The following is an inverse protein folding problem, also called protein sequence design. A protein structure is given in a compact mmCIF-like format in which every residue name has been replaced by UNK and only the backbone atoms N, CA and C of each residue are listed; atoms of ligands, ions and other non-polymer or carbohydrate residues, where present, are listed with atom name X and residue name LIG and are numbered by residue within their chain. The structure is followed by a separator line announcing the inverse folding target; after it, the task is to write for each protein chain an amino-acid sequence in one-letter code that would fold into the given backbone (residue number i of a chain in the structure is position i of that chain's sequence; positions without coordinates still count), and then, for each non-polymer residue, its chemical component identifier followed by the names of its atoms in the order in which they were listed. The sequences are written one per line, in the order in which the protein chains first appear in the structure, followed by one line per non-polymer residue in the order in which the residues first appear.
data_IF_726284940226
#
_entry.id   IF_726284940226
#
_cell.length_a   1.000
_cell.length_b   1.000
_cell.length_c   1.000
_cell.angle_alpha   90.00
_cell.angle_beta   90.00
_cell.angle_gamma   90.00
#
_symmetry.space_group_name_H-M   'P 1'
#
loop_
_entity.id
_entity.type
_entity.pdbx_description
1 polymer ?
#
# COMPACT_ATOMS: atom_id res chain seq x y z
N UNK A 1 -11.70 56.51 57.68
CA UNK A 1 -11.45 55.28 56.77
C UNK A 1 -12.38 55.35 55.46
N UNK A 2 -12.15 55.68 54.46
CA UNK A 2 -12.55 56.16 53.23
C UNK A 2 -12.62 54.51 52.48
N UNK A 3 -14.00 53.69 52.16
CA UNK A 3 -14.22 52.72 51.56
C UNK A 3 -14.42 53.37 49.64
N UNK A 4 -13.51 52.71 49.26
CA UNK A 4 -13.69 53.54 48.16
C UNK A 4 -14.47 52.02 47.10
N UNK A 5 -15.76 52.39 46.64
CA UNK A 5 -15.79 51.30 45.90
C UNK A 5 -16.16 50.84 44.56
N UNK A 6 -15.41 50.59 44.14
CA UNK A 6 -14.75 50.32 42.59
C UNK A 6 -16.17 49.83 42.16
N UNK A 7 -16.77 50.51 40.86
CA UNK A 7 -17.44 50.40 40.10
C UNK A 7 -16.95 49.95 38.93
N UNK A 8 -16.70 48.35 38.57
CA UNK A 8 -16.59 47.81 37.30
C UNK A 8 -17.26 48.42 36.22
N UNK A 9 -16.99 49.24 35.28
CA UNK A 9 -17.78 48.71 34.17
C UNK A 9 -18.39 47.92 33.96
N UNK A 10 -19.28 46.95 33.94
CA UNK A 10 -19.98 46.03 32.84
C UNK A 10 -20.50 46.61 32.10
N UNK A 11 -19.84 47.36 30.93
CA UNK A 11 -20.23 47.85 29.57
C UNK A 11 -19.88 47.69 28.19
N UNK A 12 -19.26 46.51 27.89
CA UNK A 12 -18.98 46.11 26.62
C UNK A 12 -19.21 44.88 25.94
N UNK A 13 -20.35 44.26 25.83
CA UNK A 13 -20.76 43.17 25.47
C UNK A 13 -21.67 43.31 24.03
N UNK A 14 -21.97 44.44 23.63
CA UNK A 14 -22.68 44.82 22.75
C UNK A 14 -22.49 44.77 21.52
N UNK A 15 -21.09 45.08 21.09
CA UNK A 15 -20.77 45.73 19.29
C UNK A 15 -19.98 44.52 18.81
N UNK A 16 -20.05 42.84 19.53
CA UNK A 16 -19.61 41.92 18.55
C UNK A 16 -20.67 41.36 17.42
N UNK A 17 -21.84 41.09 17.65
CA UNK A 17 -22.30 40.43 16.72
C UNK A 17 -22.20 40.78 15.39
N UNK A 18 -22.40 41.94 15.05
CA UNK A 18 -22.82 42.26 13.89
C UNK A 18 -21.34 42.33 13.01
N UNK A 19 -20.74 42.29 13.51
CA UNK A 19 -18.55 42.31 12.87
C UNK A 19 -18.31 40.92 12.83
N UNK A 20 -18.88 39.51 13.28
CA UNK A 20 -18.34 37.96 13.10
C UNK A 20 -19.55 37.65 12.20
N UNK A 21 -20.48 37.98 11.97
CA UNK A 21 -21.38 37.49 11.33
C UNK A 21 -20.67 37.74 9.55
N UNK A 22 -20.44 38.83 9.34
CA UNK A 22 -19.09 39.78 7.99
C UNK A 22 -17.83 38.97 8.10
N UNK A 23 -17.44 38.65 9.35
CA UNK A 23 -16.00 37.80 9.41
C UNK A 23 -16.18 36.42 8.71
N UNK A 24 -17.36 35.87 8.83
CA UNK A 24 -17.80 34.24 9.28
C UNK A 24 -18.44 34.14 7.09
N UNK A 25 -18.59 35.04 6.59
CA UNK A 25 -19.07 35.49 5.77
C UNK A 25 -18.06 35.51 4.82
N UNK A 26 -17.10 36.37 5.03
CA UNK A 26 -15.80 36.76 4.57
C UNK A 26 -15.30 35.19 4.40
N UNK A 27 -14.69 34.10 5.26
CA UNK A 27 -14.11 33.19 5.31
C UNK A 27 -15.12 31.98 4.53
N UNK A 28 -16.46 32.26 4.29
CA UNK A 28 -17.37 31.03 3.38
C UNK A 28 -17.18 31.15 2.38
N UNK A 29 -17.06 32.88 1.41
CA UNK A 29 -16.50 33.49 0.21
C UNK A 29 -15.30 32.73 -0.06
N UNK A 30 -13.92 32.96 0.73
CA UNK A 30 -12.70 32.24 0.51
C UNK A 30 -12.51 30.94 0.28
N UNK A 31 -13.73 30.17 1.02
CA UNK A 31 -14.04 28.82 0.92
C UNK A 31 -14.42 28.33 -0.23
N UNK A 32 -15.56 29.23 -0.80
CA UNK A 32 -15.95 29.10 -2.03
C UNK A 32 -15.21 29.46 -3.87
N UNK A 33 -14.51 30.64 -3.33
CA UNK A 33 -13.51 30.89 -3.82
C UNK A 33 -12.67 29.34 -4.56
N UNK A 34 -12.01 28.91 -3.35
CA UNK A 34 -11.37 27.53 -3.40
C UNK A 34 -12.06 26.66 -3.47
N UNK A 35 -13.25 26.47 -3.92
CA UNK A 35 -14.11 25.47 -4.26
C UNK A 35 -14.51 25.29 -6.13
N UNK A 36 -14.42 26.57 -5.90
CA UNK A 36 -14.24 27.27 -7.67
C UNK A 36 -13.07 26.95 -8.15
N UNK A 37 -11.79 27.59 -7.69
CA UNK A 37 -10.96 26.76 -7.95
C UNK A 37 -9.99 25.19 -7.96
N UNK A 38 -11.21 24.26 -7.19
CA UNK A 38 -10.89 22.94 -7.15
C UNK A 38 -10.05 22.74 -6.42
N UNK A 39 -9.10 23.90 -5.62
CA UNK A 39 -8.81 23.42 -4.08
C UNK A 39 -9.78 23.02 -3.10
N UNK A 40 -10.09 21.51 -3.31
CA UNK A 40 -11.23 21.43 -2.36
C UNK A 40 -10.60 20.64 -0.82
N UNK A 41 -9.49 20.75 -0.88
CA UNK A 41 -8.45 20.48 0.77
C UNK A 41 -8.62 22.00 1.32
N UNK A 42 -7.93 22.87 0.65
CA UNK A 42 -8.32 24.50 1.16
C UNK A 42 -9.49 25.15 1.75
N UNK A 43 -10.19 24.55 0.77
CA UNK A 43 -12.23 25.11 1.07
C UNK A 43 -12.33 23.88 1.82
N UNK A 44 -12.27 22.95 2.42
CA UNK A 44 -12.41 21.90 3.51
C UNK A 44 -11.87 23.05 5.05
N UNK A 45 -10.59 23.20 4.90
CA UNK A 45 -9.99 24.00 5.84
C UNK A 45 -10.90 24.90 6.37
N UNK A 46 -11.90 25.93 5.46
CA UNK A 46 -11.79 27.41 5.53
C UNK A 46 -13.44 26.62 5.93
N UNK A 47 -13.77 26.05 5.64
CA UNK A 47 -15.15 25.39 5.87
C UNK A 47 -15.47 25.22 7.62
N UNK A 48 -14.42 24.37 8.06
CA UNK A 48 -14.11 23.75 8.79
C UNK A 48 -13.99 24.95 9.86
N UNK A 49 -13.30 26.04 9.82
CA UNK A 49 -12.63 26.89 10.37
C UNK A 49 -14.05 28.00 10.78
N UNK A 50 -14.92 27.69 9.91
CA UNK A 50 -16.33 28.83 10.38
C UNK A 50 -16.76 28.41 11.32
N UNK A 51 -17.05 27.02 11.65
CA UNK A 51 -17.69 26.53 13.03
C UNK A 51 -16.96 26.73 14.07
N UNK A 52 -15.91 26.54 13.86
CA UNK A 52 -14.83 26.45 15.30
C UNK A 52 -15.14 27.67 15.34
N UNK A 53 -14.58 29.05 14.66
CA UNK A 53 -14.73 30.28 15.11
C UNK A 53 -15.70 30.67 15.44
N UNK A 54 -17.16 30.67 14.67
CA UNK A 54 -18.52 31.05 14.97
C UNK A 54 -19.06 30.48 14.97
N UNK A 55 -19.14 29.78 15.87
CA UNK A 55 -20.55 29.09 16.21
C UNK A 55 -21.61 29.54 16.44
N UNK A 56 -22.30 30.54 16.62
CA UNK A 56 -23.33 31.52 16.76
C UNK A 56 -24.03 32.13 15.31
N UNK A 57 -22.72 31.41 14.49
CA UNK A 57 -23.39 32.53 13.19
C UNK A 57 -24.18 31.31 12.19
N UNK A 58 -25.56 30.84 12.61
CA UNK A 58 -26.11 29.84 12.21
C UNK A 58 -26.50 29.44 10.84
N UNK A 59 -26.86 30.74 10.00
CA UNK A 59 -26.78 30.63 8.51
C UNK A 59 -26.00 30.51 7.89
N UNK A 60 -24.41 31.24 8.37
CA UNK A 60 -23.00 31.24 7.78
C UNK A 60 -22.76 29.68 7.93
N UNK A 61 -22.74 28.77 8.79
CA UNK A 61 -22.41 27.94 9.32
C UNK A 61 -23.54 26.57 8.31
N UNK A 62 -24.96 26.68 7.87
CA UNK A 62 -25.91 26.48 6.90
C UNK A 62 -24.93 26.10 5.85
N UNK A 63 -25.00 27.55 4.95
CA UNK A 63 -24.00 27.37 3.71
C UNK A 63 -22.85 26.51 3.67
N UNK A 64 -22.43 26.93 4.27
CA UNK A 64 -20.89 26.34 4.72
C UNK A 64 -20.88 24.47 4.92
N UNK A 65 -21.86 23.97 5.23
CA UNK A 65 -22.67 22.51 5.31
C UNK A 65 -22.51 22.14 3.83
N UNK A 66 -23.75 23.11 3.50
CA UNK A 66 -24.03 22.42 1.50
C UNK A 66 -23.02 22.95 1.25
N UNK A 67 -22.20 23.89 1.53
CA UNK A 67 -20.42 23.85 0.61
C UNK A 67 -19.78 22.45 0.58
N UNK A 68 -19.84 22.53 2.04
CA UNK A 68 -18.96 20.84 2.46
C UNK A 68 -19.44 19.97 1.91
N UNK A 69 -20.60 20.15 1.29
CA UNK A 69 -21.23 18.35 0.30
C UNK A 69 -20.35 17.96 -0.55
N UNK A 70 -20.92 19.73 -1.37
CA UNK A 70 -20.46 19.88 -2.52
C UNK A 70 -18.89 19.84 -2.78
N UNK A 71 -17.95 20.18 -2.01
CA UNK A 71 -16.56 19.91 -1.96
C UNK A 71 -16.10 18.56 -1.90
N UNK A 72 -17.31 17.49 -0.86
CA UNK A 72 -16.70 16.47 -0.92
C UNK A 72 -17.09 15.13 -2.18
N UNK A 73 -18.07 16.01 -2.67
CA UNK A 73 -18.62 15.33 -4.06
C UNK A 73 -17.40 14.99 -4.71
N UNK A 74 -17.36 16.48 -5.23
CA UNK A 74 -16.01 17.09 -6.59
C UNK A 74 -14.79 16.40 -5.90
N UNK A 75 -14.40 16.65 -5.08
CA UNK A 75 -13.12 15.74 -4.43
C UNK A 75 -13.17 13.99 -4.39
N UNK A 76 -13.87 13.35 -4.41
CA UNK A 76 -14.03 12.20 -4.23
C UNK A 76 -14.58 11.38 -5.67
N UNK A 77 -15.65 12.11 -6.62
CA UNK A 77 -15.37 12.24 -7.82
C UNK A 77 -14.34 12.27 -8.79
N UNK A 78 -13.76 13.43 -8.23
CA UNK A 78 -12.08 13.27 -8.87
C UNK A 78 -11.47 12.12 -8.22
N UNK A 79 -10.87 11.98 -7.01
CA UNK A 79 -10.35 10.91 -6.86
C UNK A 79 -10.53 9.22 -7.42
N UNK A 80 -12.05 9.06 -7.48
CA UNK A 80 -12.57 8.17 -8.31
C UNK A 80 -11.88 7.72 -9.93
N UNK A 81 -11.86 8.99 -10.45
CA UNK A 81 -11.72 8.87 -11.76
C UNK A 81 -10.29 8.38 -12.08
N UNK A 82 -9.33 9.33 -10.65
CA UNK A 82 -7.91 9.00 -10.64
C UNK A 82 -7.78 7.35 -10.29
N UNK A 83 -8.65 7.07 -9.35
CA UNK A 83 -8.24 5.40 -8.83
C UNK A 83 -8.44 4.38 -9.86
N UNK A 84 -9.63 4.44 -10.32
CA UNK A 84 -10.44 4.24 -11.58
C UNK A 84 -9.10 3.37 -12.74
N UNK A 85 -8.82 4.89 -12.82
CA UNK A 85 -7.85 4.58 -14.08
C UNK A 85 -6.22 3.93 -13.75
N UNK A 86 -5.67 4.48 -12.53
CA UNK A 86 -4.57 3.43 -11.86
C UNK A 86 -5.01 1.85 -11.70
N UNK A 87 -6.36 1.51 -11.34
CA UNK A 87 -6.46 0.26 -10.88
C UNK A 87 -6.58 -0.39 -12.42
N UNK A 88 -7.54 0.03 -13.28
CA UNK A 88 -7.30 -0.62 -14.34
C UNK A 88 -6.50 -0.80 -15.53
N UNK A 89 -5.00 -0.42 -15.39
CA UNK A 89 -3.72 0.13 -15.79
C UNK A 89 -2.82 -1.33 -14.87
N UNK A 90 -3.14 -1.16 -13.56
CA UNK A 90 -2.57 -1.78 -12.56
C UNK A 90 -2.94 -3.59 -12.99
N UNK A 91 -4.39 -3.99 -13.41
CA UNK A 91 -4.79 -4.72 -13.60
C UNK A 91 -4.65 -5.42 -15.05
N UNK A 92 -4.56 -4.68 -15.50
CA UNK A 92 -4.33 -5.14 -17.52
C UNK A 92 -2.50 -5.27 -17.15
N UNK A 93 -2.01 -4.93 -16.60
CA UNK A 93 -0.55 -5.26 -16.62
C UNK A 93 -0.71 -6.44 -15.90
N UNK A 94 -1.11 -7.03 -14.32
CA UNK A 94 -1.08 -7.75 -13.72
C UNK A 94 -1.97 -9.28 -14.85
N UNK A 95 -2.49 -9.20 -15.57
CA UNK A 95 -3.32 -10.12 -16.54
C UNK A 95 -2.17 -10.22 -17.45
N UNK A 96 -1.37 -9.52 -18.51
CA UNK A 96 -0.50 -9.56 -19.22
C UNK A 96 0.95 -10.62 -18.81
N UNK A 97 1.28 -9.87 -17.33
CA UNK A 97 2.13 -10.25 -17.10
C UNK A 97 1.56 -12.11 -16.52
N UNK A 98 0.49 -12.24 -16.02
CA UNK A 98 0.70 -13.48 -15.54
C UNK A 98 0.28 -14.45 -17.08
N UNK A 99 0.35 -14.22 -18.02
CA UNK A 99 0.44 -15.16 -19.39
C UNK A 99 1.95 -16.00 -19.48
N UNK A 100 3.05 -15.18 -18.76
CA UNK A 100 4.49 -15.88 -18.25
C UNK A 100 4.90 -16.52 -17.40
N UNK A 101 3.83 -16.67 -16.66
CA UNK A 101 3.55 -18.09 -15.51
C UNK A 101 3.03 -19.15 -16.22
N UNK A 102 3.07 -20.29 -15.42
CA UNK A 102 2.55 -21.03 -15.08
C UNK A 102 1.89 -21.45 -13.41
N UNK A 103 0.41 -21.95 -13.52
CA UNK A 103 -0.13 -22.19 -12.25
C UNK A 103 0.15 -23.47 -12.16
N UNK A 104 0.58 -23.87 -10.58
CA UNK A 104 1.20 -25.08 -10.35
C UNK A 104 0.47 -25.44 -8.84
N UNK A 105 0.17 -26.29 -8.84
CA UNK A 105 -0.08 -27.20 -7.63
C UNK A 105 0.37 -28.11 -7.58
N UNK A 106 1.67 -28.27 -6.04
CA UNK A 106 2.43 -29.53 -5.86
C UNK A 106 1.67 -30.16 -4.43
N UNK A 107 0.93 -31.48 -4.89
CA UNK A 107 0.30 -31.82 -4.02
C UNK A 107 -0.81 -31.94 -3.99
N UNK A 108 -1.99 -32.93 -3.31
CA UNK A 108 -3.31 -32.48 -3.15
C UNK A 108 -3.75 -32.22 -2.24
N UNK A 109 -2.88 -31.98 -1.15
CA UNK A 109 -3.12 -30.82 0.11
C UNK A 109 -2.77 -29.54 0.18
N UNK A 110 -2.05 -29.01 -1.13
CA UNK A 110 -2.21 -27.92 -1.20
C UNK A 110 -3.11 -27.16 -1.83
N UNK A 111 -3.98 -26.40 -0.74
CA UNK A 111 -5.54 -25.73 -1.53
C UNK A 111 -4.89 -24.10 -1.87
N UNK A 112 -3.85 -23.62 -2.40
CA UNK A 112 -3.37 -22.77 -2.87
C UNK A 112 -2.47 -22.88 -4.12
N UNK A 113 -2.62 -22.55 -5.41
CA UNK A 113 -1.47 -22.82 -6.62
C UNK A 113 -0.81 -21.82 -6.55
N UNK A 114 0.96 -21.89 -7.23
CA UNK A 114 1.34 -20.83 -6.89
C UNK A 114 1.91 -20.40 -8.18
N UNK A 115 2.10 -19.40 -8.85
CA UNK A 115 2.62 -18.89 -10.18
C UNK A 115 3.96 -18.90 -10.37
N UNK A 116 4.43 -20.04 -11.13
CA UNK A 116 5.85 -20.26 -11.55
C UNK A 116 6.14 -20.04 -12.72
N UNK A 117 7.43 -18.66 -12.86
CA UNK A 117 7.63 -18.30 -14.00
C UNK A 117 8.23 -18.91 -15.09
N UNK A 118 7.89 -18.91 -16.31
CA UNK A 118 7.83 -19.84 -17.47
C UNK A 118 9.36 -20.48 -17.54
N UNK A 119 10.05 -21.88 -17.64
CA UNK A 119 11.05 -21.93 -17.84
C UNK A 119 11.63 -22.49 -16.67
N UNK A 120 11.51 -21.47 -15.59
CA UNK A 120 12.21 -21.63 -14.41
C UNK A 120 12.18 -22.50 -12.83
N UNK A 121 10.66 -23.70 -13.79
CA UNK A 121 10.37 -24.25 -13.00
C UNK A 121 11.16 -25.72 -12.27
N UNK A 122 11.66 -26.10 -11.58
CA UNK A 122 11.97 -26.90 -10.94
C UNK A 122 11.47 -28.51 -10.85
N UNK A 123 11.65 -29.17 -11.63
CA UNK A 123 11.21 -31.08 -11.89
C UNK A 123 11.42 -31.48 -11.08
N UNK A 124 10.75 -32.35 -10.45
CA UNK A 124 11.09 -33.55 -9.60
C UNK A 124 12.17 -33.43 -8.36
N UNK A 125 12.88 -34.31 -8.24
CA UNK A 125 13.68 -34.15 -7.27
C UNK A 125 14.98 -33.43 -7.03
N UNK A 126 15.32 -32.24 -6.44
CA UNK A 126 15.92 -31.86 -6.07
C UNK A 126 17.64 -32.19 -6.79
N UNK A 127 18.41 -32.17 -7.44
CA UNK A 127 19.60 -32.40 -8.28
C UNK A 127 20.56 -31.86 -8.44
N UNK A 128 20.89 -30.04 -7.49
CA UNK A 128 20.83 -29.01 -7.82
C UNK A 128 21.02 -27.98 -7.11
N UNK A 129 21.99 -27.17 -6.48
CA UNK A 129 21.81 -25.68 -5.93
C UNK A 129 21.27 -24.86 -6.77
N UNK A 130 20.25 -23.85 -6.46
CA UNK A 130 19.40 -23.07 -6.43
C UNK A 130 18.47 -22.04 -5.97
N UNK A 131 18.50 -21.04 -6.86
CA UNK A 131 17.46 -20.06 -5.85
C UNK A 131 15.65 -20.67 -6.98
N UNK A 132 14.62 -21.03 -6.12
CA UNK A 132 13.52 -20.97 -6.69
C UNK A 132 12.27 -19.72 -6.09
N UNK A 133 11.85 -19.64 -6.91
CA UNK A 133 10.76 -18.21 -6.92
C UNK A 133 9.41 -18.61 -7.31
N UNK A 134 8.46 -18.49 -6.34
CA UNK A 134 7.00 -18.11 -6.55
C UNK A 134 6.26 -17.20 -6.17
N UNK A 135 4.66 -17.44 -6.50
CA UNK A 135 4.07 -16.45 -5.84
C UNK A 135 2.54 -16.80 -5.90
N UNK A 136 2.14 -16.72 -4.69
CA UNK A 136 0.63 -17.74 -4.88
C UNK A 136 -0.39 -17.11 -5.17
N UNK A 137 -1.32 -17.56 -5.46
CA UNK A 137 -2.37 -17.04 -6.08
C UNK A 137 -3.33 -15.84 -5.36
N UNK A 138 -2.81 -15.34 -3.76
CA UNK A 138 -3.06 -14.25 -3.43
C UNK A 138 -2.10 -13.67 -3.16
N UNK A 139 -1.15 -13.43 -4.12
CA UNK A 139 0.12 -12.44 -4.37
C UNK A 139 1.27 -12.60 -3.33
N UNK A 140 1.56 -13.60 -2.59
CA UNK A 140 2.49 -13.99 -1.54
C UNK A 140 3.94 -14.02 -2.18
N UNK A 141 4.59 -13.49 -2.38
CA UNK A 141 6.27 -14.24 -2.96
C UNK A 141 6.75 -15.25 -1.75
N UNK A 142 7.60 -15.92 -2.33
CA UNK A 142 8.52 -16.80 -1.81
C UNK A 142 9.37 -17.41 -2.68
N UNK A 143 10.57 -17.27 -1.71
CA UNK A 143 11.77 -17.45 -2.39
C UNK A 143 12.47 -18.29 -1.59
N UNK A 144 12.69 -19.27 -2.51
CA UNK A 144 13.82 -20.34 -1.45
C UNK A 144 15.29 -20.62 -1.62
N UNK A 145 16.03 -20.81 -0.65
CA UNK A 145 17.37 -21.13 -1.46
C UNK A 145 17.69 -22.60 -1.24
N UNK A 146 17.86 -23.54 -2.49
CA UNK A 146 18.24 -24.90 -2.11
C UNK A 146 19.66 -25.12 -1.95
N UNK A 147 20.48 -25.81 -1.02
CA UNK A 147 21.79 -26.05 -1.37
C UNK A 147 21.23 -28.06 -1.45
N UNK A 148 22.59 -28.09 -2.57
CA UNK A 148 22.49 -29.60 -2.52
C UNK A 148 23.87 -29.99 -3.00
N UNK A 149 24.83 -31.15 -1.94
CA UNK A 149 26.18 -31.28 -1.65
C UNK A 149 25.79 -32.38 -0.97
N UNK A 150 27.27 -32.94 -0.94
CA UNK A 150 28.15 -33.89 0.34
C UNK A 150 28.12 -33.60 1.16
N UNK A 151 28.33 -32.47 1.73
CA UNK A 151 28.48 -32.01 2.76
C UNK A 151 27.42 -30.86 3.61
N UNK A 152 27.05 -31.17 5.13
CA UNK A 152 25.84 -30.58 5.78
C UNK A 152 26.48 -28.97 5.66
N UNK A 153 26.06 -28.00 4.85
CA UNK A 153 26.36 -26.53 5.32
C UNK A 153 25.18 -25.70 6.30
N UNK A 154 24.67 -26.19 7.12
CA UNK A 154 23.66 -25.21 7.88
C UNK A 154 23.58 -24.27 7.12
N UNK A 155 23.05 -23.95 6.81
CA UNK A 155 22.11 -22.79 5.77
C UNK A 155 21.31 -21.61 6.39
N UNK A 156 21.62 -20.37 6.91
CA UNK A 156 20.04 -19.92 7.56
C UNK A 156 19.60 -18.73 6.55
N UNK A 157 20.40 -18.33 5.79
CA UNK A 157 20.04 -17.16 5.53
C UNK A 157 21.13 -16.76 3.71
N UNK A 158 20.89 -15.85 3.04
CA UNK A 158 22.13 -15.55 1.55
C UNK A 158 22.04 -14.26 1.59
N UNK A 159 23.32 -13.83 0.93
CA UNK A 159 23.76 -12.75 0.53
C UNK A 159 23.48 -12.92 -0.54
N UNK A 160 23.54 -12.19 -1.10
CA UNK A 160 23.39 -11.55 -2.78
C UNK A 160 24.19 -10.21 -3.23
N UNK A 161 25.71 -10.79 -4.37
CA UNK A 161 26.36 -9.72 -4.94
C UNK A 161 26.08 -9.58 -6.14
N UNK A 162 25.50 -8.13 -6.59
CA UNK A 162 25.26 -7.96 -7.73
C UNK A 162 26.54 -7.07 -8.28
N UNK A 163 26.73 -7.31 -9.59
CA UNK A 163 27.64 -6.57 -10.16
C UNK A 163 27.67 -5.14 -10.46
N UNK A 164 29.17 -4.23 -9.94
CA UNK A 164 28.79 -2.91 -9.42
C UNK A 164 29.13 -2.97 -7.86
N UNK A 165 29.28 -3.86 -7.20
CA UNK A 165 29.11 -4.50 -5.51
C UNK A 165 28.40 -3.54 -4.77
N UNK A 166 26.82 -3.55 -5.45
CA UNK A 166 25.89 -3.69 -4.42
C UNK A 166 25.85 -5.04 -4.00
N UNK A 167 25.17 -5.05 -2.31
CA UNK A 167 25.19 -6.31 -2.06
C UNK A 167 23.63 -6.28 -0.95
N UNK A 168 22.69 -7.75 -0.59
CA UNK A 168 21.70 -7.39 -0.37
C UNK A 168 21.87 -9.16 0.63
N UNK A 169 20.79 -8.83 1.71
CA UNK A 169 21.12 -10.19 2.43
C UNK A 169 19.84 -10.01 2.83
N UNK A 170 20.08 -11.37 3.13
CA UNK A 170 17.78 -11.51 3.69
C UNK A 170 18.08 -11.91 5.25
N UNK A 171 16.96 -12.31 5.66
CA UNK A 171 16.41 -12.59 6.98
C UNK A 171 17.54 -14.15 7.47
N UNK A 172 17.92 -14.05 8.69
CA UNK A 172 18.34 -15.04 8.79
C UNK A 172 16.95 -15.98 9.35
N UNK A 173 17.12 -17.41 8.80
CA UNK A 173 15.68 -18.13 9.11
C UNK A 173 16.79 -19.32 10.13
N UNK A 174 16.49 -19.64 11.34
CA UNK A 174 16.79 -21.19 12.35
C UNK A 174 16.09 -22.09 11.49
N UNK A 175 16.82 -23.02 11.99
CA UNK A 175 16.23 -24.37 11.29
C UNK A 175 14.68 -24.79 12.32
N UNK A 176 13.88 -24.88 11.38
CA UNK A 176 12.61 -25.24 12.50
C UNK A 176 12.04 -26.64 11.69
N UNK A 177 12.33 -27.02 10.75
CA UNK A 177 11.91 -28.56 10.34
C UNK A 177 10.85 -28.04 9.17
N UNK A 178 10.39 -26.65 9.11
CA UNK A 178 9.15 -26.31 7.93
C UNK A 178 9.94 -25.04 7.10
N UNK A 179 9.99 -23.66 7.36
CA UNK A 179 10.65 -23.20 6.58
C UNK A 179 12.31 -23.48 6.19
N UNK A 180 13.15 -23.74 7.14
CA UNK A 180 14.13 -24.08 6.89
C UNK A 180 14.05 -25.93 7.33
N UNK A 181 14.68 -26.64 6.46
CA UNK A 181 14.20 -28.03 6.53
C UNK A 181 15.57 -28.91 5.75
N UNK A 182 15.81 -30.28 6.24
CA UNK A 182 17.13 -30.66 5.30
C UNK A 182 16.91 -32.19 5.66
N UNK A 183 17.11 -32.83 4.40
CA UNK A 183 16.88 -34.31 4.64
C UNK A 183 18.24 -34.82 3.62
N UNK A 184 18.13 -35.76 3.50
CA UNK A 184 19.29 -36.54 2.90
C UNK A 184 18.58 -37.53 1.55
N UNK A 185 19.30 -37.79 0.54
CA UNK A 185 18.70 -38.46 -0.80
C UNK A 185 20.37 -38.98 -0.98
N UNK A 186 20.29 -40.03 -1.01
CA UNK A 186 21.54 -41.03 -1.35
C UNK A 186 22.95 -40.64 -0.70
N UNK A 187 23.84 -40.40 -1.27
CA UNK A 187 25.40 -39.58 -0.59
C UNK A 187 25.53 -37.77 -0.76
N UNK A 188 24.13 -37.38 -0.51
CA UNK A 188 23.75 -35.73 -0.90
C UNK A 188 22.39 -35.41 0.30
N UNK A 189 23.32 -34.12 0.87
CA UNK A 189 22.46 -33.68 1.70
C UNK A 189 21.33 -32.31 1.28
N UNK A 190 19.93 -32.17 1.37
CA UNK A 190 19.44 -30.96 0.60
C UNK A 190 19.30 -30.05 1.80
N UNK A 191 19.22 -29.02 1.84
CA UNK A 191 18.86 -28.08 2.53
C UNK A 191 18.19 -27.04 2.03
N UNK A 192 16.97 -26.62 2.11
CA UNK A 192 16.14 -25.84 1.77
C UNK A 192 15.60 -24.72 2.90
N UNK A 193 15.92 -23.47 2.67
CA UNK A 193 15.39 -22.31 3.56
C UNK A 193 14.34 -21.37 2.54
N UNK A 194 13.02 -21.17 3.12
CA UNK A 194 12.05 -20.57 2.24
C UNK A 194 12.05 -19.05 2.89
N UNK A 195 11.82 -17.86 2.19
CA UNK A 195 11.40 -16.59 2.73
C UNK A 195 10.16 -15.98 2.26
N UNK A 196 9.84 -15.43 3.06
CA UNK A 196 8.41 -14.55 2.85
C UNK A 196 9.53 -13.37 2.18
N UNK A 197 8.31 -12.39 1.45
CA UNK A 197 8.69 -11.09 0.53
C UNK A 197 9.43 -9.79 1.82
N UNK A 198 8.79 -9.81 3.06
CA UNK A 198 9.23 -9.09 4.04
C UNK A 198 10.77 -9.83 4.37
N UNK A 199 11.14 -10.98 5.03
CA UNK A 199 12.08 -11.78 4.66
C UNK A 199 13.37 -11.54 3.73
N UNK A 200 12.92 -11.17 2.57
CA UNK A 200 14.09 -11.17 1.03
C UNK A 200 14.03 -10.24 0.28
N UNK A 201 13.23 -8.92 1.15
CA UNK A 201 12.73 -8.06 0.30
C UNK A 201 14.23 -6.99 -0.42
N UNK A 202 15.39 -7.06 0.00
CA UNK A 202 16.42 -5.97 -0.18
C UNK A 202 16.93 -7.02 -1.44
N UNK A 203 17.18 -8.54 -1.16
CA UNK A 203 17.93 -9.72 -1.94
C UNK A 203 16.46 -9.38 -3.83
N UNK A 204 15.48 -9.56 -3.43
CA UNK A 204 14.75 -9.87 -4.73
C UNK A 204 14.65 -8.32 -6.12
N UNK A 205 14.69 -6.98 -4.71
CA UNK A 205 14.88 -5.83 -4.70
C UNK A 205 16.30 -5.82 -5.67
N UNK A 206 17.32 -5.51 -5.27
CA UNK A 206 18.29 -5.92 -5.71
C UNK A 206 18.49 -6.70 -7.25
N UNK A 207 18.27 -8.02 -6.97
CA UNK A 207 17.95 -8.48 -8.50
C UNK A 207 17.28 -8.09 -9.55
N UNK A 208 16.16 -7.40 -9.13
CA UNK A 208 15.03 -6.92 -9.86
C UNK A 208 15.42 -5.53 -10.53
N UNK A 209 16.30 -5.21 -9.72
CA UNK A 209 16.69 -3.30 -10.12
C UNK A 209 17.71 -3.76 -11.29
N UNK A 210 18.69 -4.95 -11.83
CA UNK A 210 19.04 -5.13 -13.30
C UNK A 210 19.13 -6.34 -13.12
N UNK A 211 18.97 -7.02 -13.87
CA UNK A 211 18.10 -8.41 -14.56
C UNK A 211 19.28 -8.82 -15.48
N UNK A 212 20.50 -7.52 -16.02
CA UNK A 212 21.50 -8.20 -17.13
C UNK A 212 22.37 -7.85 -16.22
N UNK A 213 22.85 -7.80 -15.13
CA UNK A 213 23.78 -7.81 -14.11
C UNK A 213 23.95 -9.04 -13.65
N UNK A 214 25.26 -9.38 -13.29
CA UNK A 214 25.57 -10.92 -13.05
C UNK A 214 25.41 -10.89 -11.41
N UNK A 215 25.07 -11.86 -10.81
CA UNK A 215 24.41 -11.80 -9.45
C UNK A 215 25.22 -13.17 -8.95
N UNK A 216 25.96 -13.34 -8.18
CA UNK A 216 26.46 -13.93 -7.03
C UNK A 216 25.80 -14.42 -5.68
N UNK A 217 25.42 -15.45 -5.27
CA UNK A 217 24.89 -15.85 -4.27
C UNK A 217 25.19 -16.60 -3.40
N UNK A 218 26.10 -16.02 -1.74
CA UNK A 218 26.77 -16.80 -1.02
C UNK A 218 25.14 -17.41 0.43
N UNK A 219 24.91 -18.38 -0.12
CA UNK A 219 24.92 -19.07 1.22
C UNK A 219 25.57 -18.84 2.49
N UNK A 220 24.66 -18.65 3.82
CA UNK A 220 25.20 -18.13 5.10
C UNK A 220 24.98 -19.21 5.72
N UNK A 221 25.91 -20.30 6.52
CA UNK A 221 25.70 -21.00 7.37
C UNK A 221 27.07 -21.14 8.15
N UNK A 222 26.85 -22.59 8.67
CA UNK A 222 28.34 -23.03 9.07
C UNK A 222 29.93 -23.21 7.94
N UNK A 223 29.44 -23.37 7.48
CA UNK A 223 30.01 -23.67 5.81
C UNK A 223 29.40 -22.69 4.81
N UNK A 224 29.95 -21.72 4.12
CA UNK A 224 29.75 -20.70 2.82
C UNK A 224 29.43 -21.81 1.55
N UNK A 225 28.63 -21.38 0.72
CA UNK A 225 28.88 -21.57 -0.72
C UNK A 225 28.27 -20.71 -1.32
N UNK A 226 29.11 -20.65 -2.73
CA UNK A 226 28.49 -19.65 -3.52
C UNK A 226 27.92 -19.91 -5.15
N UNK A 227 26.96 -19.42 -5.54
CA UNK A 227 25.95 -19.62 -6.66
C UNK A 227 25.77 -18.81 -7.49
N UNK A 228 26.28 -19.05 -8.81
CA UNK A 228 26.14 -17.50 -9.49
C UNK A 228 24.50 -17.90 -10.30
N UNK A 229 23.57 -16.73 -10.48
CA UNK A 229 22.87 -16.76 -10.83
C UNK A 229 22.72 -16.87 -12.05
N UNK A 230 21.97 -17.26 -13.06
CA UNK A 230 21.64 -17.82 -14.64
C UNK A 230 20.71 -16.48 -14.71
N UNK A 231 20.54 -15.92 -16.18
CA UNK A 231 19.51 -15.28 -16.74
C UNK A 231 18.32 -15.22 -16.41
N UNK A 232 17.87 -16.87 -16.48
CA UNK A 232 16.55 -17.29 -16.12
C UNK A 232 15.77 -16.82 -15.07
N UNK A 233 17.03 -17.16 -14.13
CA UNK A 233 16.87 -17.29 -12.25
C UNK A 233 16.23 -15.84 -12.17
N UNK A 234 17.40 -14.59 -12.74
CA UNK A 234 17.30 -13.36 -12.35
C UNK A 234 15.82 -12.83 -12.48
N UNK A 235 15.61 -13.17 -14.12
CA UNK A 235 14.10 -12.59 -14.83
C UNK A 235 13.01 -13.17 -14.16
N UNK A 236 12.90 -14.38 -13.82
CA UNK A 236 12.03 -15.41 -12.81
C UNK A 236 12.02 -14.37 -11.48
N UNK A 237 13.25 -13.68 -10.78
CA UNK A 237 12.54 -13.21 -9.57
C UNK A 237 12.31 -11.91 -9.59
N UNK A 238 12.68 -10.77 -10.46
CA UNK A 238 12.15 -9.61 -11.12
C UNK A 238 11.14 -9.74 -11.33
N UNK A 239 10.24 -11.01 -12.32
CA UNK A 239 8.89 -10.91 -12.31
C UNK A 239 8.07 -11.29 -11.17
N UNK A 240 8.32 -11.92 -10.78
CA UNK A 240 7.70 -12.37 -9.62
C UNK A 240 7.95 -11.44 -8.33
N UNK A 241 8.20 -10.47 -8.68
CA UNK A 241 8.78 -9.58 -7.91
C UNK A 241 7.90 -8.51 -8.08
N UNK A 242 7.71 -8.31 -9.41
CA UNK A 242 6.97 -6.91 -10.10
C UNK A 242 5.06 -7.71 -9.77
N UNK A 243 4.91 -8.75 -10.06
CA UNK A 243 3.51 -10.10 -9.48
C UNK A 243 3.26 -9.28 -8.56
N UNK A 244 4.37 -9.48 -7.48
CA UNK A 244 3.48 -9.84 -5.66
C UNK A 244 3.61 -8.27 -5.81
N UNK A 245 4.30 -7.45 -6.34
CA UNK A 245 3.73 -5.83 -6.39
C UNK A 245 2.67 -5.37 -6.83
N UNK A 246 2.46 -5.67 -7.76
CA UNK A 246 0.66 -5.58 -8.71
C UNK A 246 -0.29 -6.08 -7.69
N UNK A 247 -0.42 -7.44 -7.36
CA UNK A 247 -1.32 -7.89 -6.46
C UNK A 247 -1.59 -7.02 -5.10
N UNK A 248 -0.87 -6.46 -4.27
CA UNK A 248 -0.64 -5.73 -3.28
C UNK A 248 -1.32 -4.30 -3.56
N UNK A 249 -0.77 -3.64 -4.92
CA UNK A 249 -1.53 -2.69 -5.57
C UNK A 249 -3.20 -2.46 -5.67
N UNK A 250 -3.31 -3.81 -6.50
CA UNK A 250 -4.50 -4.18 -7.73
C UNK A 250 -6.00 -3.87 -5.90
N UNK A 251 -5.13 -4.63 -5.07
CA UNK A 251 -6.15 -4.83 -3.62
C UNK A 251 -6.40 -2.99 -3.07
N UNK A 252 -4.56 -2.24 -2.92
CA UNK A 252 -4.73 -1.11 -2.25
C UNK A 252 -5.90 -0.08 -3.25
N UNK A 253 -5.86 -0.43 -4.16
CA UNK A 253 -6.79 0.19 -5.16
C UNK A 253 -8.35 0.02 -5.03
N UNK A 254 -8.74 -1.08 -5.63
CA UNK A 254 -9.50 -1.98 -4.68
C UNK A 254 -10.10 -0.94 -3.75
N UNK A 255 -9.71 -1.00 -2.55
CA UNK A 255 -10.41 -0.66 -1.24
C UNK A 255 -10.18 1.09 -1.03
N UNK A 256 -9.45 1.49 -1.72
CA UNK A 256 -9.16 3.06 -2.05
C UNK A 256 -10.80 3.60 -3.13
N UNK A 257 -10.91 2.88 -4.09
CA UNK A 257 -12.45 2.82 -5.04
C UNK A 257 -13.54 2.75 -3.90
N UNK A 258 -13.59 1.20 -3.32
CA UNK A 258 -15.03 0.79 -2.14
C UNK A 258 -14.95 2.47 -1.44
N UNK A 259 -13.71 2.61 -0.64
CA UNK A 259 -13.84 3.64 0.23
C UNK A 259 -14.52 4.83 -0.55
N UNK A 260 -14.01 5.29 -1.60
CA UNK A 260 -14.30 6.57 -2.66
C UNK A 260 -15.91 6.67 -2.63
N UNK A 261 -16.40 5.70 -3.21
CA UNK A 261 -17.90 5.35 -3.24
C UNK A 261 -18.33 5.74 -2.51
N UNK A 262 -18.40 5.21 -1.03
CA UNK A 262 -19.04 5.21 0.16
C UNK A 262 -18.53 6.49 0.52
N UNK A 263 -18.04 7.24 0.41
CA UNK A 263 -17.71 8.22 0.88
C UNK A 263 -18.77 9.44 0.01
N UNK A 264 -18.86 9.27 -0.99
CA UNK A 264 -19.96 10.00 -2.46
C UNK A 264 -21.39 9.70 -1.94
N UNK A 265 -21.41 8.88 -2.07
CA UNK A 265 -23.07 8.10 -1.07
C UNK A 265 -23.19 9.33 0.19
N UNK A 266 -22.57 9.05 0.88
CA UNK A 266 -22.71 9.70 2.35
C UNK A 266 -22.91 11.31 1.86
N UNK A 267 -22.19 11.76 0.90
CA UNK A 267 -21.87 12.98 0.19
C UNK A 267 -23.00 13.36 -0.18
N UNK A 268 -23.79 12.65 -0.76
CA UNK A 268 -25.28 12.86 -1.38
C UNK A 268 -26.04 12.77 -0.53
N UNK A 269 -26.17 12.10 0.39
CA UNK A 269 -27.29 11.72 1.27
C UNK A 269 -26.94 12.71 1.75
N UNK A 270 -26.20 13.20 2.54
CA UNK A 270 -26.06 14.31 3.46
C UNK A 270 -26.81 15.84 2.65
N UNK A 271 -26.32 15.84 1.65
CA UNK A 271 -26.86 16.38 0.68
C UNK A 271 -28.56 16.98 0.48
N UNK A 272 -29.24 15.95 0.12
CA UNK A 272 -30.44 15.57 0.05
C UNK A 272 -30.99 16.49 1.52
N UNK A 273 -30.55 15.93 2.58
CA UNK A 273 -30.60 15.68 3.86
C UNK A 273 -30.93 17.51 4.47
N UNK A 274 -30.18 17.85 4.39
CA UNK A 274 -29.70 19.66 4.27
C UNK A 274 -30.87 20.39 3.13
N UNK A 275 -30.82 20.11 1.96
CA UNK A 275 -32.01 20.71 1.40
C UNK A 275 -33.32 20.78 1.17
N UNK A 276 -34.03 19.42 1.69
CA UNK A 276 -35.10 18.85 2.85
C UNK A 276 -35.08 20.11 4.14
N UNK A 277 -34.68 19.90 4.40
CA UNK A 277 -34.63 21.07 6.08
C UNK A 277 -34.85 22.37 5.38
N UNK A 278 -34.16 22.53 4.32
CA UNK A 278 -34.04 24.27 4.29
C UNK A 278 -35.63 24.52 3.24
N UNK A 279 -35.91 23.68 2.96
CA UNK A 279 -37.37 23.73 1.69
C UNK A 279 -38.35 23.64 3.65
N UNK A 280 -38.58 23.00 4.19
CA UNK A 280 -39.20 22.42 5.31
C UNK A 280 -39.71 23.65 5.60
N UNK A 281 -38.03 24.94 6.46
CA UNK A 281 -37.95 26.10 7.09
C UNK A 281 -38.30 27.41 6.26
N UNK A 282 -38.88 26.89 4.79
CA UNK A 282 -38.86 28.10 3.97
C UNK A 282 -40.80 28.06 3.78
N UNK A 283 -41.20 27.13 4.43
CA UNK A 283 -43.04 27.22 4.63
C UNK A 283 -43.62 27.71 6.30
#
# INVERSE_FOLDING_TARGET
MKNKLILLPLLLLIVACGNNEKLAQEMYNQAELLYNQGDYIAATQWVDSISATYPQEVDVIRQAMLLQCHINQKRYERELIEVDSLYNAATAELASLKGRFELVREGKEQTLANYVYKGNRSKGEVRRSELRVQVTEKGDLQLTSVYYGTSKLNHTGISVQQAGGNVANSATIAYDGGKNYRYKTGNYVVEMVTYNLAQCKDVVELIASDTQAKCNVKYIGGKSFNLSLDKLTREAIANCYRMARLFVMTDSLQSRREYGIIQLELADRQLMKLQDKAAENAK
#
